data_IF_154419257309
#
_entry.id   IF_154419257309
#
_cell.length_a   1.000
_cell.length_b   1.000
_cell.length_c   1.000
_cell.angle_alpha   90.00
_cell.angle_beta   90.00
_cell.angle_gamma   90.00
#
_symmetry.space_group_name_H-M   'P 1'
#
loop_
_entity.id
_entity.type
_entity.pdbx_description
1 polymer ?
#
# COMPACT_ATOMS: atom_id res chain seq x y z
N UNK A 1 -16.91 3.97 -15.37
CA UNK A 1 -17.47 5.44 -14.26
C UNK A 1 -16.29 4.45 -12.84
N UNK A 2 -16.09 3.44 -12.28
CA UNK A 2 -15.71 3.29 -11.13
C UNK A 2 -14.40 3.94 -10.98
N UNK A 3 -13.23 3.77 -11.76
CA UNK A 3 -12.15 4.27 -12.29
C UNK A 3 -12.34 6.34 -11.89
N UNK A 4 -13.41 7.28 -12.90
CA UNK A 4 -13.70 8.21 -12.13
C UNK A 4 -13.87 8.86 -10.71
N UNK A 5 -14.96 7.87 -10.36
CA UNK A 5 -15.00 7.97 -9.49
C UNK A 5 -13.31 7.64 -7.72
N UNK A 6 -12.88 6.66 -8.53
CA UNK A 6 -11.70 6.42 -7.25
C UNK A 6 -10.52 7.86 -7.65
N UNK A 7 -10.38 8.10 -8.73
CA UNK A 7 -9.61 9.49 -8.77
C UNK A 7 -10.13 10.66 -8.07
N UNK A 8 -10.95 11.10 -7.42
CA UNK A 8 -11.56 11.55 -6.41
C UNK A 8 -11.66 11.00 -4.90
N UNK A 9 -10.71 10.06 -4.85
CA UNK A 9 -10.84 9.67 -3.99
C UNK A 9 -9.14 10.28 -2.98
N UNK A 10 -9.20 10.88 -1.79
CA UNK A 10 -8.07 10.94 -1.15
C UNK A 10 -8.08 10.39 0.07
N UNK A 11 -7.33 9.69 0.77
CA UNK A 11 -6.35 9.23 1.57
C UNK A 11 -5.61 10.36 2.57
N UNK A 12 -6.11 9.95 4.08
CA UNK A 12 -5.41 10.48 5.00
C UNK A 12 -5.45 9.19 5.57
N UNK A 13 -4.05 9.13 5.78
CA UNK A 13 -2.86 8.58 6.77
C UNK A 13 -2.47 8.98 8.01
N UNK A 14 -2.67 8.44 9.05
CA UNK A 14 -1.83 9.10 10.21
C UNK A 14 -1.42 7.99 11.66
N UNK A 15 -0.24 8.06 11.66
CA UNK A 15 0.45 7.37 12.58
C UNK A 15 0.99 8.26 14.16
N UNK A 16 1.34 7.73 14.92
CA UNK A 16 1.94 8.62 15.99
C UNK A 16 3.32 8.84 15.10
N UNK A 17 3.82 10.06 15.70
CA UNK A 17 5.02 10.70 15.11
C UNK A 17 6.33 10.45 16.35
N UNK A 18 6.40 9.91 15.71
CA UNK A 18 8.19 10.02 16.31
C UNK A 18 9.35 10.19 16.03
N UNK A 19 10.57 10.43 16.57
CA UNK A 19 11.77 11.42 16.21
C UNK A 19 11.80 11.59 14.38
N UNK A 20 11.60 10.89 13.76
CA UNK A 20 11.82 10.64 12.18
C UNK A 20 10.97 9.35 11.54
N UNK A 21 9.81 9.21 12.40
CA UNK A 21 8.60 8.47 11.52
C UNK A 21 7.16 8.84 12.20
N UNK A 22 6.47 9.32 10.96
CA UNK A 22 5.15 9.54 11.48
C UNK A 22 4.53 10.74 11.39
N UNK A 23 3.39 10.75 12.01
CA UNK A 23 2.50 12.22 11.90
C UNK A 23 1.34 11.85 10.20
N UNK A 24 1.24 12.86 9.82
CA UNK A 24 -0.04 13.17 8.99
C UNK A 24 -0.27 13.15 7.86
N UNK A 25 -0.10 12.69 6.40
CA UNK A 25 -0.07 12.23 5.39
C UNK A 25 -1.60 12.24 4.06
N UNK A 26 -1.48 13.09 3.63
CA UNK A 26 -2.74 12.77 2.72
C UNK A 26 -2.49 12.80 1.07
N UNK A 27 -2.87 11.64 0.39
CA UNK A 27 -2.28 11.44 -1.01
C UNK A 27 -3.62 11.17 -2.06
N UNK A 28 -3.90 11.50 -3.34
CA UNK A 28 -4.72 10.74 -3.77
C UNK A 28 -4.71 9.33 -3.81
N UNK A 29 -6.13 8.75 -3.89
CA UNK A 29 -5.70 6.81 -4.59
C UNK A 29 -5.61 7.10 -5.65
N UNK A 30 -5.79 7.68 -6.78
CA UNK A 30 -5.33 7.39 -7.91
C UNK A 30 -3.91 8.80 -8.44
N UNK A 31 -3.10 8.37 -8.52
CA UNK A 31 -1.93 9.45 -9.07
C UNK A 31 -1.09 8.94 -10.20
N UNK A 32 -0.37 9.89 -10.71
CA UNK A 32 0.33 10.00 -11.88
C UNK A 32 1.71 9.73 -11.28
N UNK A 33 2.29 8.10 -11.99
CA UNK A 33 3.58 7.73 -11.86
C UNK A 33 4.50 8.97 -12.50
N UNK A 34 5.72 10.06 -12.13
CA UNK A 34 6.40 10.75 -11.68
C UNK A 34 7.03 10.56 -13.15
N UNK A 35 7.31 9.87 -13.78
CA UNK A 35 8.39 9.99 -15.27
C UNK A 35 7.77 9.24 -16.68
N UNK A 36 6.64 8.36 -16.16
CA UNK A 36 5.95 7.47 -17.15
C UNK A 36 4.56 8.22 -17.58
N UNK A 37 3.81 8.82 -16.74
CA UNK A 37 2.58 9.57 -16.38
C UNK A 37 1.78 8.43 -16.66
N UNK A 38 1.82 7.16 -15.99
CA UNK A 38 0.68 6.34 -15.89
C UNK A 38 -0.26 6.66 -14.77
N UNK A 39 -1.57 6.11 -14.82
CA UNK A 39 -1.84 5.76 -13.38
C UNK A 39 -1.35 4.82 -12.68
N UNK A 40 -1.21 5.24 -11.61
CA UNK A 40 -0.86 4.27 -10.33
C UNK A 40 -1.53 4.31 -9.14
N UNK A 41 -2.15 3.32 -8.46
CA UNK A 41 -3.08 2.70 -7.28
C UNK A 41 -1.76 3.16 -6.22
N UNK A 42 -2.40 4.13 -4.79
CA UNK A 42 -1.22 4.41 -3.94
C UNK A 42 -2.43 4.01 -2.38
N UNK A 43 -1.79 3.23 -2.16
CA UNK A 43 -3.05 2.55 -0.92
C UNK A 43 -1.52 1.92 -0.10
N UNK A 44 -1.81 2.04 1.08
CA UNK A 44 -1.46 1.12 2.74
C UNK A 44 -3.01 0.56 3.38
N UNK A 45 -2.82 -0.32 3.32
CA UNK A 45 -3.75 -1.46 3.98
C UNK A 45 -3.65 -0.74 6.05
N UNK A 46 -4.62 -0.74 6.47
CA UNK A 46 -4.51 -0.14 7.84
C UNK A 46 -3.99 -1.41 8.97
N UNK A 47 -3.16 -0.99 9.11
CA UNK A 47 -2.25 -1.90 10.54
C UNK A 47 -2.67 -1.50 12.01
N UNK A 48 -2.62 -2.39 12.48
CA UNK A 48 -3.00 -2.35 14.35
C UNK A 48 -1.74 -2.85 15.09
N UNK A 49 -0.69 -3.53 14.28
CA UNK A 49 0.29 -3.79 15.39
C UNK A 49 0.85 -2.53 16.15
N UNK A 50 2.69 -2.82 15.94
CA UNK A 50 3.46 -1.84 16.92
C UNK A 50 3.33 -0.61 16.22
N UNK A 51 2.82 -0.12 15.56
CA UNK A 51 2.96 1.27 15.34
C UNK A 51 1.74 1.20 13.73
N UNK A 52 0.29 1.51 14.43
CA UNK A 52 -1.22 1.56 13.99
C UNK A 52 -1.05 2.73 13.22
N UNK A 53 -1.68 2.31 11.89
CA UNK A 53 -1.78 3.09 10.89
C UNK A 53 -2.95 3.78 10.56
N UNK A 54 -4.15 4.62 10.93
CA UNK A 54 -5.06 4.85 10.38
C UNK A 54 -5.43 5.60 9.37
N UNK A 55 -6.44 5.43 8.91
CA UNK A 55 -7.06 5.92 7.53
C UNK A 55 -8.26 7.10 8.02
N UNK A 56 -8.29 8.23 7.21
CA UNK A 56 -9.63 8.72 6.97
C UNK A 56 -9.76 8.21 5.29
N UNK A 57 -11.10 8.26 4.61
CA UNK A 57 -11.41 8.60 3.34
C UNK A 57 -11.97 9.48 2.60
N UNK A 58 -11.56 10.21 2.08
CA UNK A 58 -12.53 11.61 1.30
C UNK A 58 -13.11 10.56 -0.13
N UNK A 59 -14.31 11.22 -0.38
CA UNK A 59 -14.81 10.61 -1.66
C UNK A 59 -15.55 9.63 -1.73
N UNK A 60 -15.50 8.89 -0.90
CA UNK A 60 -16.54 7.62 -0.41
C UNK A 60 -17.66 7.74 0.67
N UNK A 61 -18.57 7.80 0.97
CA UNK A 61 -19.78 8.27 2.26
C UNK A 61 -19.07 7.08 3.20
N UNK A 62 -19.62 7.02 4.27
CA UNK A 62 -19.06 6.97 5.58
C UNK A 62 -19.90 4.98 5.36
N UNK A 63 -21.08 5.01 5.14
CA UNK A 63 -21.68 4.32 4.94
C UNK A 63 -21.53 3.14 3.85
N UNK A 64 -20.88 3.37 2.65
CA UNK A 64 -19.94 2.59 1.97
C UNK A 64 -18.63 2.36 2.07
N UNK A 65 -17.85 2.90 2.99
CA UNK A 65 -16.47 2.24 3.59
C UNK A 65 -16.12 0.72 3.60
N UNK A 66 -17.17 0.21 4.11
CA UNK A 66 -16.82 -1.12 4.29
C UNK A 66 -16.57 -1.95 3.28
N UNK A 67 -17.45 -1.56 2.29
CA UNK A 67 -17.57 -2.27 1.01
C UNK A 67 -16.70 -1.72 -0.08
N UNK A 68 -16.44 -0.60 0.19
CA UNK A 68 -14.92 -0.28 -0.42
C UNK A 68 -13.61 -1.11 -0.47
N UNK A 69 -13.14 -0.70 0.82
CA UNK A 69 -12.04 -1.60 1.19
C UNK A 69 -12.45 -2.93 1.05
N UNK A 70 -13.88 -3.58 1.73
CA UNK A 70 -13.50 -5.13 1.21
C UNK A 70 -12.97 -5.02 -0.86
N UNK A 71 -13.30 -4.51 -1.62
CA UNK A 71 -13.75 -4.57 -2.87
C UNK A 71 -12.01 -4.16 -2.96
N UNK A 72 -11.70 -3.24 -2.34
CA UNK A 72 -10.13 -2.74 -2.68
C UNK A 72 -9.68 -4.11 -2.19
N UNK A 73 -9.15 -4.92 -1.00
CA UNK A 73 -8.71 -5.12 -0.44
C UNK A 73 -8.75 -6.55 -1.16
N UNK A 74 -9.66 -7.26 -2.10
CA UNK A 74 -9.88 -8.23 -3.08
C UNK A 74 -9.17 -8.02 -4.69
N UNK A 75 -8.86 -6.83 -4.74
CA UNK A 75 -8.41 -6.65 -5.79
C UNK A 75 -7.07 -6.69 -5.71
N UNK A 76 -6.45 -5.95 -4.50
CA UNK A 76 -5.39 -5.93 -4.36
C UNK A 76 -4.69 -7.18 -3.88
N UNK A 77 -5.39 -8.25 -3.53
CA UNK A 77 -4.78 -9.62 -3.54
C UNK A 77 -5.34 -10.65 -4.56
N UNK A 78 -5.99 -9.88 -5.58
CA UNK A 78 -5.88 -11.06 -6.79
C UNK A 78 -4.92 -11.88 -7.04
N UNK A 79 -4.29 -13.06 -7.09
CA UNK A 79 -3.72 -13.68 -7.99
C UNK A 79 -2.82 -13.59 -9.37
N UNK A 80 -4.30 -12.88 -10.00
CA UNK A 80 -4.16 -12.74 -11.37
C UNK A 80 -3.20 -11.44 -11.59
N UNK A 81 -2.93 -10.49 -10.53
CA UNK A 81 -2.62 -9.25 -10.29
C UNK A 81 -1.50 -8.93 -9.39
N UNK A 82 -1.27 -10.26 -8.52
CA UNK A 82 -0.52 -10.08 -7.54
C UNK A 82 1.17 -11.49 -8.11
N UNK A 83 2.14 -10.51 -8.22
CA UNK A 83 3.36 -11.89 -8.37
C UNK A 83 3.95 -11.61 -7.03
N UNK A 84 3.77 -12.67 -6.24
CA UNK A 84 4.27 -13.67 -5.02
C UNK A 84 5.38 -14.40 -5.36
N UNK A 85 6.83 -13.65 -4.63
CA UNK A 85 8.11 -13.89 -4.96
C UNK A 85 8.06 -15.04 -3.79
N UNK A 86 8.78 -16.35 -4.18
CA UNK A 86 8.91 -17.10 -3.00
C UNK A 86 10.75 -17.15 -3.24
N UNK A 87 10.97 -16.00 -2.08
CA UNK A 87 12.21 -15.98 -1.66
C UNK A 87 13.46 -16.90 -1.42
N UNK A 88 14.49 -17.04 -2.17
CA UNK A 88 16.09 -17.91 -1.62
C UNK A 88 17.03 -17.19 -1.04
N UNK A 89 18.13 -17.58 -1.08
CA UNK A 89 19.16 -17.22 -0.58
C UNK A 89 19.71 -16.63 -1.94
N UNK A 90 20.31 -15.28 -1.68
CA UNK A 90 20.56 -14.08 -2.89
C UNK A 90 19.91 -13.47 -4.16
N UNK A 91 19.09 -14.07 -3.68
CA UNK A 91 17.71 -13.37 -4.61
C UNK A 91 17.64 -11.78 -4.49
N UNK A 92 17.45 -10.97 -5.58
CA UNK A 92 17.70 -9.86 -5.43
C UNK A 92 16.31 -9.32 -6.31
N UNK A 93 15.32 -8.64 -5.60
CA UNK A 93 14.46 -8.51 -6.37
C UNK A 93 14.29 -6.32 -6.32
N UNK A 94 14.25 -6.41 -7.86
CA UNK A 94 14.16 -4.81 -8.50
C UNK A 94 12.48 -4.28 -8.55
N UNK A 95 12.21 -3.47 -7.50
CA UNK A 95 10.68 -2.85 -8.11
C UNK A 95 10.92 -1.24 -8.21
N UNK A 96 9.90 -1.15 -9.17
CA UNK A 96 9.46 0.31 -8.74
C UNK A 96 8.52 0.32 -8.16
N UNK A 97 8.96 0.94 -6.81
CA UNK A 97 8.22 1.68 -5.55
C UNK A 97 7.07 2.62 -6.01
N UNK A 98 7.19 3.52 -7.03
CA UNK A 98 6.29 4.72 -7.74
C UNK A 98 4.92 3.67 -8.65
N UNK A 99 5.34 2.92 -9.28
CA UNK A 99 4.22 1.99 -10.06
C UNK A 99 3.50 0.71 -9.26
N UNK A 100 4.17 0.35 -7.91
CA UNK A 100 3.56 -0.96 -7.71
C UNK A 100 3.44 -0.54 -6.29
N UNK A 101 2.57 -1.50 -5.57
CA UNK A 101 2.27 -1.53 -4.02
C UNK A 101 3.14 -3.21 -3.83
N UNK A 102 3.71 -3.18 -2.66
CA UNK A 102 4.29 -4.25 -1.91
C UNK A 102 3.89 -4.79 -0.67
N UNK A 103 3.54 -6.29 -0.49
CA UNK A 103 3.22 -6.18 0.66
C UNK A 103 3.77 -7.46 1.63
N UNK A 104 3.51 -7.78 2.64
CA UNK A 104 4.50 -9.22 2.72
C UNK A 104 3.44 -10.25 4.01
N UNK A 105 3.07 -11.73 3.07
CA UNK A 105 2.74 -12.32 3.91
C UNK A 105 2.77 -13.18 5.04
N UNK A 106 2.40 -13.07 6.23
CA UNK A 106 2.73 -13.57 7.50
C UNK A 106 3.69 -14.99 7.16
N UNK A 107 4.55 -15.01 7.91
CA UNK A 107 5.96 -16.22 8.43
C UNK A 107 5.66 -16.56 9.74
N UNK A 108 6.44 -17.51 9.73
CA UNK A 108 6.47 -18.49 10.66
C UNK A 108 7.11 -18.25 11.93
N UNK A 109 7.04 -17.91 12.79
CA UNK A 109 8.43 -16.89 14.03
C UNK A 109 9.51 -17.70 13.99
N UNK A 110 9.75 -18.88 13.86
CA UNK A 110 10.65 -20.05 13.85
C UNK A 110 11.97 -19.46 12.93
N UNK A 111 11.19 -18.92 11.39
CA UNK A 111 12.54 -19.35 10.21
C UNK A 111 13.41 -17.38 10.50
N UNK A 112 14.71 -18.45 10.51
CA UNK A 112 15.43 -17.34 10.35
C UNK A 112 15.33 -16.35 8.88
N UNK A 113 14.89 -15.16 8.86
CA UNK A 113 15.19 -14.31 7.52
C UNK A 113 15.43 -13.12 8.02
N UNK A 114 16.91 -12.85 7.31
CA UNK A 114 17.39 -11.39 6.84
C UNK A 114 17.07 -10.82 5.53
N UNK A 115 16.27 -9.73 5.51
CA UNK A 115 16.32 -8.56 4.14
C UNK A 115 16.60 -7.93 4.52
N UNK A 116 17.62 -7.30 3.39
CA UNK A 116 17.86 -5.33 3.50
C UNK A 116 16.81 -5.00 1.55
N UNK A 117 16.59 -3.81 2.65
CA UNK A 117 15.65 -3.03 1.27
C UNK A 117 16.95 -1.59 1.45
N UNK A 118 17.29 -1.30 -0.14
CA UNK A 118 17.53 -0.13 -0.28
C UNK A 118 16.92 0.32 -1.33
N UNK A 119 16.92 2.00 -1.09
CA UNK A 119 16.17 2.63 -1.55
C UNK A 119 17.12 3.56 -3.14
N UNK A 120 16.68 3.53 -3.92
CA UNK A 120 17.90 3.95 -4.91
C UNK A 120 17.03 5.32 -5.72
N UNK A 121 17.96 6.58 -5.34
CA UNK A 121 16.58 7.85 -5.74
C UNK A 121 17.38 8.02 -7.28
#
# INVERSE_FOLDING_TARGET
EERAAWERIRITYSTEKVVHYGGTFTAPMIDRHPVSGQLVVRFAEPVEDLNPVQLSIEGVPPADRPAFLARLHQLLNDPSLCYAHAWRDNDIVLADNHALLHGRRAFRASASRHLRRVNVL
#
